data_IF_850842433883
#
_entry.id   IF_850842433883
#
_cell.length_a   1.000
_cell.length_b   1.000
_cell.length_c   1.000
_cell.angle_alpha   90.00
_cell.angle_beta   90.00
_cell.angle_gamma   90.00
#
_symmetry.space_group_name_H-M   'P 1'
#
loop_
_entity.id
_entity.type
_entity.pdbx_description
1 polymer ?
#
# COMPACT_ATOMS: atom_id res chain seq x y z
N UNK A 1 -5.84 -7.07 -23.75
CA UNK A 1 -4.34 -6.27 -23.98
C UNK A 1 -5.41 -4.93 -25.01
N UNK A 2 -4.77 -4.50 -26.15
CA UNK A 2 -4.86 -3.35 -26.66
C UNK A 2 -6.47 -4.26 -27.61
N UNK A 3 -6.78 -5.32 -28.17
CA UNK A 3 -7.72 -5.29 -28.69
C UNK A 3 -8.74 -4.89 -27.76
N UNK A 4 -9.14 -6.17 -26.59
CA UNK A 4 -10.08 -5.41 -25.85
C UNK A 4 -10.39 -4.03 -25.56
N UNK A 5 -9.14 -3.22 -25.46
CA UNK A 5 -9.10 -1.40 -25.31
C UNK A 5 -10.04 -0.74 -26.10
N UNK A 6 -9.97 -1.61 -27.63
CA UNK A 6 -10.23 -0.92 -29.17
C UNK A 6 -12.07 -1.44 -28.86
N UNK A 7 -11.87 -2.57 -28.46
CA UNK A 7 -13.81 -3.37 -28.24
C UNK A 7 -14.66 -2.34 -27.46
N UNK A 8 -13.91 -2.39 -26.42
CA UNK A 8 -14.35 -1.52 -25.33
C UNK A 8 -15.08 -0.10 -25.32
N UNK A 9 -14.17 0.34 -26.06
CA UNK A 9 -13.87 1.92 -26.70
C UNK A 9 -15.12 1.99 -28.20
N UNK A 10 -15.52 1.11 -29.08
CA UNK A 10 -16.18 0.69 -29.86
C UNK A 10 -17.57 0.61 -28.97
N UNK A 11 -17.74 0.30 -28.01
CA UNK A 11 -19.11 -0.14 -27.50
C UNK A 11 -19.43 0.85 -26.32
N UNK A 12 -18.66 2.14 -26.61
CA UNK A 12 -18.75 3.61 -25.66
C UNK A 12 -18.05 3.46 -24.42
N UNK A 13 -17.35 2.56 -23.99
CA UNK A 13 -16.61 2.47 -22.91
C UNK A 13 -15.32 3.18 -22.62
N UNK A 14 -15.27 4.57 -22.76
CA UNK A 14 -13.76 5.35 -23.24
C UNK A 14 -12.60 5.43 -21.91
N UNK A 15 -13.17 5.30 -20.69
CA UNK A 15 -11.99 4.92 -19.58
C UNK A 15 -11.51 4.03 -19.80
N UNK A 16 -11.19 3.46 -20.31
CA UNK A 16 -10.12 2.25 -21.28
C UNK A 16 -8.92 2.81 -21.46
N UNK A 17 -8.14 1.92 -20.57
CA UNK A 17 -6.45 1.18 -21.33
C UNK A 17 -5.89 0.13 -21.56
N UNK A 18 -5.17 0.16 -22.20
CA UNK A 18 -4.52 -1.07 -22.31
C UNK A 18 -2.79 -0.53 -21.92
N UNK A 19 -2.21 -2.03 -21.01
CA UNK A 19 -0.73 -2.39 -21.29
C UNK A 19 -0.26 -2.65 -22.13
N UNK A 20 0.56 -1.93 -22.91
CA UNK A 20 1.20 -2.68 -24.42
C UNK A 20 1.89 -3.68 -24.58
N UNK A 21 1.60 -5.31 -24.29
CA UNK A 21 2.72 -6.56 -24.24
C UNK A 21 3.25 -6.68 -22.95
N UNK A 22 3.42 -6.00 -22.16
CA UNK A 22 4.01 -5.85 -21.16
C UNK A 22 3.32 -6.05 -19.57
N UNK A 23 3.57 -6.66 -18.36
CA UNK A 23 3.31 -6.69 -17.35
C UNK A 23 2.68 -5.11 -16.64
N UNK A 24 1.84 -4.97 -15.83
CA UNK A 24 1.73 -3.23 -15.17
C UNK A 24 3.31 -2.92 -14.53
N UNK A 25 3.23 -1.88 -14.73
CA UNK A 25 4.64 -1.09 -14.39
C UNK A 25 4.35 -0.24 -13.22
N UNK A 26 5.24 0.51 -12.64
CA UNK A 26 5.26 1.71 -11.79
C UNK A 26 5.55 3.02 -12.54
N UNK A 27 5.79 3.03 -13.73
CA UNK A 27 5.86 4.03 -14.67
C UNK A 27 4.43 4.47 -15.34
N UNK A 28 3.70 3.52 -15.49
CA UNK A 28 1.92 3.34 -15.84
C UNK A 28 1.15 3.45 -14.75
N UNK A 29 1.42 2.96 -13.37
CA UNK A 29 0.80 3.43 -11.76
C UNK A 29 1.11 4.54 -11.92
N UNK A 30 2.52 5.27 -11.81
CA UNK A 30 2.25 6.73 -11.45
C UNK A 30 1.85 7.45 -12.41
N UNK A 31 1.47 7.01 -13.88
CA UNK A 31 0.64 7.84 -15.16
C UNK A 31 -1.05 7.49 -14.45
N UNK A 32 -1.11 6.53 -14.30
CA UNK A 32 -2.68 6.52 -14.28
C UNK A 32 -3.19 7.22 -12.71
N UNK A 33 -2.37 7.32 -11.70
CA UNK A 33 -2.82 8.00 -10.63
C UNK A 33 -2.42 9.25 -11.49
N UNK A 34 -2.09 9.87 -11.94
CA UNK A 34 -2.18 11.27 -12.11
C UNK A 34 -4.01 11.96 -12.60
N UNK A 35 -4.82 11.08 -13.57
CA UNK A 35 -6.14 10.73 -13.94
C UNK A 35 -7.08 9.88 -12.64
N UNK A 36 -6.64 9.38 -12.48
CA UNK A 36 -7.51 8.28 -11.80
C UNK A 36 -6.87 8.08 -10.16
N UNK A 37 -8.18 7.90 -9.28
CA UNK A 37 -7.79 7.82 -7.70
C UNK A 37 -8.22 5.92 -7.83
N UNK A 38 -8.77 5.26 -8.56
CA UNK A 38 -8.58 4.20 -8.50
C UNK A 38 -8.98 3.56 -10.45
N UNK A 39 -8.06 2.20 -10.54
CA UNK A 39 -8.02 1.67 -11.67
C UNK A 39 -8.73 -0.25 -11.51
N UNK A 40 -9.42 -0.54 -12.41
CA UNK A 40 -10.22 -1.56 -11.85
C UNK A 40 -9.93 -2.46 -13.53
N UNK A 41 -8.95 -3.23 -12.41
CA UNK A 41 -8.59 -5.19 -13.63
C UNK A 41 -9.83 -5.58 -13.81
N UNK A 42 -9.58 -5.76 -15.33
CA UNK A 42 -10.58 -6.31 -16.37
C UNK A 42 -9.06 -7.75 -16.86
N UNK A 43 -9.31 -8.56 -16.30
CA UNK A 43 -8.34 -10.06 -16.94
C UNK A 43 -9.13 -11.10 -16.69
N UNK A 44 -8.62 -12.18 -17.36
CA UNK A 44 -8.56 -13.81 -16.59
C UNK A 44 -8.69 -14.02 -15.43
N UNK A 45 -9.48 -14.76 -15.37
CA UNK A 45 -9.54 -15.59 -13.94
C UNK A 45 -8.49 -16.49 -13.87
N UNK A 46 -7.46 -16.82 -14.41
CA UNK A 46 -7.10 -17.66 -14.45
C UNK A 46 -5.56 -17.94 -13.89
N UNK A 47 -4.58 -18.66 -13.35
CA UNK A 47 -3.93 -18.83 -12.13
C UNK A 47 -2.50 -17.28 -13.06
N UNK A 48 -2.29 -16.64 -13.78
CA UNK A 48 -1.58 -16.32 -14.44
C UNK A 48 -2.14 -14.55 -14.10
N UNK A 49 -3.26 -14.16 -14.18
CA UNK A 49 -4.54 -13.29 -13.83
C UNK A 49 -4.13 -13.06 -12.29
N UNK A 50 -3.97 -14.65 -10.92
CA UNK A 50 -3.81 -13.90 -9.93
C UNK A 50 -2.34 -13.56 -9.68
N UNK A 51 -1.38 -14.24 -10.07
CA UNK A 51 0.05 -13.47 -10.27
C UNK A 51 0.34 -11.71 -10.59
N UNK A 52 -0.89 -11.64 -12.04
CA UNK A 52 -0.74 -10.27 -12.19
C UNK A 52 -1.32 -9.19 -11.45
N UNK A 53 -2.40 -9.88 -10.70
CA UNK A 53 -2.76 -9.05 -9.73
C UNK A 53 -2.10 -8.94 -8.57
N UNK A 54 -1.48 -9.55 -8.00
CA UNK A 54 -0.27 -9.48 -7.25
C UNK A 54 0.13 -8.24 -7.13
N UNK A 55 1.42 -8.98 -8.08
CA UNK A 55 2.14 -7.53 -8.40
C UNK A 55 1.67 -5.85 -9.10
N UNK A 56 0.44 -6.25 -9.15
CA UNK A 56 -0.36 -5.15 -9.70
C UNK A 56 -0.42 -4.52 -8.22
N UNK A 57 -0.87 -5.00 -7.47
CA UNK A 57 -0.99 -4.83 -6.13
C UNK A 57 -0.32 -4.08 -5.18
N UNK A 58 1.61 -4.83 -5.32
CA UNK A 58 2.16 -4.29 -5.03
C UNK A 58 2.77 -2.99 -5.55
N UNK A 59 3.30 -2.81 -6.98
CA UNK A 59 2.90 -1.47 -7.87
C UNK A 59 1.98 -0.38 -7.26
N UNK A 60 0.70 -1.16 -6.90
CA UNK A 60 -0.42 0.09 -7.21
C UNK A 60 -0.31 0.58 -5.71
N UNK A 61 0.02 0.07 -4.64
CA UNK A 61 0.11 0.40 -3.22
C UNK A 61 1.66 0.95 -3.09
N UNK A 62 2.71 0.94 -3.83
CA UNK A 62 3.84 1.75 -4.14
C UNK A 62 3.55 3.43 -3.92
N UNK A 63 2.13 3.59 -5.32
CA UNK A 63 2.33 5.15 -5.37
C UNK A 63 0.53 5.35 -5.14
N UNK A 64 0.22 4.86 -4.41
CA UNK A 64 -1.25 4.91 -3.92
C UNK A 64 -2.78 4.81 -4.24
N UNK A 65 -2.02 4.33 -5.20
CA UNK A 65 -3.65 3.99 -6.15
C UNK A 65 -4.29 2.43 -5.75
N UNK A 66 -5.31 2.85 -5.99
CA UNK A 66 -6.54 1.52 -5.40
C UNK A 66 -6.97 1.04 -6.45
N UNK A 67 -6.83 -0.40 -6.25
CA UNK A 67 -7.12 -1.62 -7.51
C UNK A 67 -8.67 -2.21 -6.78
N UNK A 68 -9.27 -2.56 -8.17
CA UNK A 68 -10.06 -3.27 -8.09
C UNK A 68 -10.15 -4.30 -9.22
N UNK A 69 -10.99 -5.23 -9.04
CA UNK A 69 -10.74 -6.20 -10.40
C UNK A 69 -12.21 -6.49 -10.84
N UNK A 70 -12.54 -6.72 -11.86
CA UNK A 70 -14.03 -6.73 -12.59
C UNK A 70 -13.16 -8.49 -12.91
N UNK A 71 -14.88 -9.15 -12.53
CA UNK A 71 -14.58 -10.37 -12.56
C UNK A 71 -15.97 -10.86 -14.08
N UNK A 72 -15.32 -11.48 -14.81
CA UNK A 72 -16.02 -11.35 -16.16
C UNK A 72 -16.45 -13.02 -16.68
N UNK A 73 -16.36 -13.46 -15.63
CA UNK A 73 -17.16 -15.00 -15.80
C UNK A 73 -16.04 -16.07 -15.85
N UNK A 74 -15.70 -17.57 -16.24
CA UNK A 74 -15.45 -18.19 -17.11
C UNK A 74 -14.83 -18.29 -18.31
N UNK A 75 -13.21 -17.70 -18.51
CA UNK A 75 -13.08 -17.73 -20.20
C UNK A 75 -13.09 -16.73 -21.23
N UNK A 76 -13.28 -16.13 -20.43
CA UNK A 76 -14.33 -14.44 -21.23
C UNK A 76 -13.18 -13.31 -20.79
N UNK A 77 -12.26 -12.93 -21.94
CA UNK A 77 -11.38 -11.44 -22.31
C UNK A 77 -12.65 -10.10 -22.13
N UNK A 78 -12.27 -9.03 -22.12
CA UNK A 78 -13.28 -8.04 -22.57
C UNK A 78 -13.42 -8.01 -23.97
N UNK A 79 -13.00 -8.36 -24.55
CA UNK A 79 -13.39 -8.06 -25.57
C UNK A 79 -14.78 -8.97 -26.32
N UNK A 80 -14.06 -10.46 -26.02
CA UNK A 80 -15.33 -11.60 -25.93
C UNK A 80 -16.90 -11.22 -25.48
N UNK A 81 -16.49 -10.72 -23.87
CA UNK A 81 -17.65 -10.14 -23.19
C UNK A 81 -18.04 -9.08 -23.94
N UNK A 82 -17.78 -7.95 -24.36
CA UNK A 82 -18.51 -6.83 -24.56
C UNK A 82 -19.48 -7.03 -26.17
N UNK A 83 -18.71 -8.13 -26.70
CA UNK A 83 -19.25 -8.68 -28.09
C UNK A 83 -20.63 -9.56 -27.78
N UNK A 84 -20.45 -10.43 -26.84
CA UNK A 84 -21.73 -10.89 -26.39
C UNK A 84 -22.43 -10.19 -25.85
N UNK A 85 -22.51 -9.49 -24.77
CA UNK A 85 -23.32 -9.06 -24.10
C UNK A 85 -23.48 -7.44 -23.97
N UNK A 86 -22.55 -6.65 -24.92
CA UNK A 86 -22.98 -5.28 -24.91
C UNK A 86 -22.16 -4.32 -23.96
N UNK A 87 -21.92 -3.39 -24.04
CA UNK A 87 -21.66 -2.43 -22.97
C UNK A 87 -22.32 -2.17 -21.89
N UNK A 88 -23.25 -2.23 -21.40
CA UNK A 88 -24.06 -1.90 -20.65
C UNK A 88 -23.98 -2.77 -19.54
N UNK A 89 -24.18 -4.12 -20.25
CA UNK A 89 -23.89 -5.27 -19.01
C UNK A 89 -22.81 -5.26 -18.71
N UNK A 90 -21.57 -4.97 -19.45
CA UNK A 90 -20.17 -4.78 -19.02
C UNK A 90 -19.78 -3.51 -17.90
N UNK A 91 -20.62 -2.80 -18.14
CA UNK A 91 -20.89 -1.35 -17.02
C UNK A 91 -20.66 -2.10 -15.23
N UNK A 92 -21.90 -2.68 -16.23
CA UNK A 92 -22.87 -3.03 -14.38
C UNK A 92 -21.31 -4.30 -13.86
N UNK A 93 -20.84 -5.22 -14.44
CA UNK A 93 -19.84 -6.02 -13.68
C UNK A 93 -18.60 -5.22 -13.87
N UNK A 94 -18.45 -3.47 -14.09
CA UNK A 94 -17.08 -2.70 -13.61
C UNK A 94 -17.67 -2.29 -12.25
N UNK A 95 -18.98 -1.83 -12.53
CA UNK A 95 -19.60 -0.94 -11.20
C UNK A 95 -20.07 -2.10 -9.56
N UNK A 96 -19.57 -3.82 -9.98
CA UNK A 96 -19.60 -4.68 -9.07
C UNK A 96 -18.16 -5.49 -8.86
N UNK A 97 -17.00 -4.73 -9.10
CA UNK A 97 -16.06 -5.12 -9.11
C UNK A 97 -15.52 -4.72 -7.35
N UNK A 98 -14.67 -5.75 -7.53
CA UNK A 98 -14.25 -6.22 -6.00
C UNK A 98 -13.09 -5.66 -5.44
N UNK A 99 -12.64 -5.03 -4.52
CA UNK A 99 -11.13 -4.91 -4.25
C UNK A 99 -9.89 -5.99 -4.22
N UNK A 100 -9.15 -5.36 -4.66
CA UNK A 100 -8.14 -6.42 -5.47
C UNK A 100 -7.67 -6.82 -4.25
N UNK A 101 -6.87 -6.67 -3.25
CA UNK A 101 -7.09 -7.21 -2.01
C UNK A 101 -8.05 -8.73 -1.59
N UNK A 102 -9.03 -8.28 -1.67
CA UNK A 102 -10.00 -9.24 -1.44
C UNK A 102 -10.20 -10.30 -2.26
N UNK A 103 -9.90 -10.27 -3.44
CA UNK A 103 -10.08 -10.53 -4.73
C UNK A 103 -8.64 -11.88 -4.09
N UNK A 104 -7.46 -11.29 -4.15
CA UNK A 104 -6.44 -11.50 -3.73
C UNK A 104 -6.60 -13.30 -2.99
N UNK A 105 -7.06 -12.56 -1.60
CA UNK A 105 -7.35 -13.46 -0.37
C UNK A 105 -7.97 -14.39 -0.93
N UNK A 106 -8.82 -14.37 -1.27
CA UNK A 106 -10.06 -15.33 -1.60
C UNK A 106 -9.72 -16.35 -2.78
N UNK A 107 -8.39 -15.35 -3.75
CA UNK A 107 -7.76 -16.92 -4.31
C UNK A 107 -6.86 -17.66 -3.55
N UNK A 108 -6.00 -16.81 -2.79
CA UNK A 108 -5.31 -17.44 -1.91
C UNK A 108 -6.07 -19.17 -1.12
N UNK A 109 -6.89 -18.62 -0.32
CA UNK A 109 -7.93 -19.61 0.36
C UNK A 109 -8.51 -20.53 -0.60
N UNK A 110 -8.49 -20.42 -2.06
CA UNK A 110 -9.12 -21.41 -2.66
C UNK A 110 -7.89 -22.20 -3.18
N UNK A 111 -6.27 -21.82 -3.38
CA UNK A 111 -4.92 -22.37 -3.92
C UNK A 111 -4.83 -23.28 -2.25
N UNK A 112 -4.81 -22.77 -1.31
CA UNK A 112 -3.97 -22.66 -0.02
C UNK A 112 -5.11 -23.31 0.78
N UNK A 113 -5.19 -24.57 1.50
CA UNK A 113 -6.09 -25.15 2.89
C UNK A 113 -5.82 -24.21 4.29
N UNK A 114 -7.13 -23.46 4.09
CA UNK A 114 -6.71 -22.30 5.13
C UNK A 114 -7.04 -23.27 6.77
N UNK A 115 -7.63 -24.68 6.14
CA UNK A 115 -7.44 -25.27 7.92
C UNK A 115 -5.74 -25.84 8.28
N UNK A 116 -5.00 -25.98 7.39
CA UNK A 116 -4.28 -26.48 7.67
C UNK A 116 -2.67 -25.49 8.21
N UNK A 117 -1.87 -25.66 9.25
CA UNK A 117 -0.85 -24.71 9.26
C UNK A 117 -0.17 -24.28 8.07
N UNK A 118 0.06 -25.37 7.51
CA UNK A 118 1.07 -25.21 6.39
C UNK A 118 0.44 -23.74 5.52
N UNK A 119 -0.54 -24.24 4.85
CA UNK A 119 -1.72 -23.19 4.24
C UNK A 119 -2.08 -22.12 4.45
N UNK A 120 -2.52 -22.07 5.61
CA UNK A 120 -2.35 -20.56 6.83
C UNK A 120 -1.01 -19.58 6.65
N UNK A 121 -0.06 -20.32 6.87
CA UNK A 121 1.49 -19.68 6.66
C UNK A 121 1.54 -19.11 5.47
N UNK A 122 0.83 -20.03 4.06
CA UNK A 122 1.46 -19.88 2.77
C UNK A 122 0.38 -18.55 2.65
N UNK A 123 -0.85 -18.67 3.12
CA UNK A 123 -2.02 -17.43 2.80
C UNK A 123 -1.31 -16.15 3.02
N UNK A 124 -0.64 -16.11 4.84
CA UNK A 124 -0.32 -15.43 5.09
C UNK A 124 0.79 -14.57 4.77
N UNK A 125 2.09 -15.23 4.16
CA UNK A 125 3.04 -14.84 3.56
C UNK A 125 3.04 -13.82 2.57
N UNK A 126 1.71 -14.73 1.81
CA UNK A 126 1.31 -13.54 0.03
C UNK A 126 0.62 -12.36 0.69
N UNK A 127 -0.22 -12.49 1.44
CA UNK A 127 -0.77 -11.14 1.77
C UNK A 127 0.08 -10.36 2.38
N UNK A 128 1.28 -10.81 3.48
CA UNK A 128 2.18 -9.51 4.32
C UNK A 128 2.92 -9.11 2.79
N UNK A 129 3.17 -10.04 1.58
CA UNK A 129 4.23 -9.37 0.59
C UNK A 129 3.34 -7.72 0.31
N UNK A 130 1.90 -8.19 -0.07
CA UNK A 130 0.94 -7.41 -0.67
C UNK A 130 0.82 -6.09 0.51
N UNK A 131 0.36 -6.82 1.65
CA UNK A 131 0.29 -5.50 2.58
C UNK A 131 1.48 -4.44 3.02
N UNK A 132 2.92 -4.82 3.51
CA UNK A 132 3.78 -4.33 3.22
C UNK A 132 4.07 -3.00 2.46
N UNK A 133 3.70 -3.15 1.32
CA UNK A 133 3.30 -2.04 0.83
C UNK A 133 2.70 -0.90 0.32
N UNK A 134 1.14 -1.21 1.10
CA UNK A 134 -0.06 -0.17 1.70
C UNK A 134 0.86 0.69 2.11
N UNK A 135 0.30 2.31 1.85
CA UNK A 135 0.43 3.22 2.28
C UNK A 135 -0.49 3.87 3.06
N UNK A 136 -1.60 3.22 3.39
CA UNK A 136 -2.75 3.05 4.60
C UNK A 136 -2.64 2.14 5.39
N UNK A 137 -2.93 2.69 6.62
CA UNK A 137 -2.59 1.80 7.95
C UNK A 137 -4.06 1.55 8.04
N UNK A 138 -5.34 2.62 8.00
CA UNK A 138 -6.34 1.89 8.07
C UNK A 138 -6.93 0.56 7.67
N UNK A 139 -6.47 0.89 6.24
CA UNK A 139 -6.47 -0.92 5.20
C UNK A 139 -6.03 -1.66 5.67
N UNK A 140 -4.71 -1.89 6.33
CA UNK A 140 -3.72 -2.31 6.81
C UNK A 140 -4.60 -3.50 8.03
N UNK A 141 -5.18 -2.73 8.85
CA UNK A 141 -5.21 -2.94 10.22
C UNK A 141 -7.01 -3.48 10.06
N UNK A 142 -7.29 -3.64 9.26
CA UNK A 142 -9.02 -3.42 8.64
C UNK A 142 -8.45 -4.61 8.00
N UNK A 143 -7.63 -5.18 7.02
CA UNK A 143 -7.39 -6.50 6.43
C UNK A 143 -6.60 -7.28 7.32
N UNK A 144 -6.11 -6.74 8.54
CA UNK A 144 -5.39 -8.14 9.42
C UNK A 144 -7.06 -8.15 10.37
N UNK A 145 -7.70 -7.91 10.95
CA UNK A 145 -8.58 -8.28 11.48
C UNK A 145 -9.41 -9.21 10.37
N UNK A 146 -9.56 -9.26 9.14
CA UNK A 146 -11.03 -10.03 8.16
C UNK A 146 -9.72 -11.24 8.33
N UNK A 147 -8.75 -11.48 7.86
CA UNK A 147 -7.56 -12.40 8.04
C UNK A 147 -8.23 -13.33 9.20
N UNK A 148 -7.53 -12.34 10.71
CA UNK A 148 -7.89 -13.45 11.45
C UNK A 148 -9.51 -14.07 11.83
N UNK A 149 -10.49 -13.29 11.39
CA UNK A 149 -11.86 -13.96 11.58
C UNK A 149 -11.87 -14.99 10.44
N UNK A 150 -11.61 -14.42 9.42
CA UNK A 150 -11.72 -15.35 8.38
C UNK A 150 -11.18 -17.09 8.12
N UNK A 151 -9.43 -16.88 8.74
CA UNK A 151 -8.79 -17.87 9.03
C UNK A 151 -8.88 -19.13 10.40
N UNK A 152 -9.46 -18.06 11.29
CA UNK A 152 -9.88 -18.52 12.54
C UNK A 152 -8.66 -18.38 13.65
N UNK A 153 -8.09 -17.49 13.41
CA UNK A 153 -6.51 -17.26 14.17
C UNK A 153 -6.57 -15.97 15.07
N UNK A 154 -6.26 -15.81 16.09
CA UNK A 154 -5.59 -14.78 16.73
C UNK A 154 -5.06 -13.23 15.98
N UNK A 155 -5.84 -12.53 16.03
CA UNK A 155 -5.52 -11.37 15.11
C UNK A 155 -4.11 -10.69 15.74
N UNK A 156 -3.64 -10.65 17.60
CA UNK A 156 -2.51 -10.24 17.74
C UNK A 156 -0.84 -11.40 17.18
N UNK A 157 -1.79 -12.51 17.30
CA UNK A 157 -0.68 -13.20 16.34
C UNK A 157 -0.07 -12.67 15.23
N UNK A 158 -1.27 -12.53 13.73
CA UNK A 158 -1.28 -12.44 12.47
C UNK A 158 -0.36 -10.43 12.65
N UNK A 159 -1.23 -9.80 13.47
CA UNK A 159 -0.23 -8.95 13.58
C UNK A 159 1.14 -8.68 14.14
N UNK A 160 1.69 -9.65 15.04
CA UNK A 160 2.95 -9.95 15.19
C UNK A 160 4.13 -10.28 14.03
N UNK A 161 3.21 -11.17 13.57
CA UNK A 161 3.89 -11.71 12.27
C UNK A 161 3.71 -10.61 11.15
N UNK A 162 3.07 -9.86 11.11
CA UNK A 162 2.89 -9.10 9.88
C UNK A 162 4.11 -8.09 10.05
N UNK A 163 4.24 -7.86 11.44
CA UNK A 163 5.22 -6.71 11.56
C UNK A 163 6.79 -7.14 11.66
N UNK A 164 6.89 -8.35 11.93
CA UNK A 164 8.38 -8.60 11.45
C UNK A 164 8.49 -9.10 10.20
N UNK A 165 7.11 -9.63 9.14
CA UNK A 165 7.71 -9.80 8.13
C UNK A 165 7.92 -8.44 6.89
N UNK A 166 7.81 -7.19 7.75
CA UNK A 166 7.66 -5.64 7.04
C UNK A 166 9.25 -5.39 7.80
N UNK A 167 9.46 -5.68 8.89
CA UNK A 167 11.06 -5.50 9.46
C UNK A 167 12.30 -6.73 8.60
N UNK A 168 11.79 -7.44 8.08
CA UNK A 168 12.63 -8.35 7.76
C UNK A 168 12.78 -7.99 6.54
N UNK A 169 11.69 -7.47 5.53
CA UNK A 169 12.07 -6.93 4.30
C UNK A 169 12.18 -5.66 3.47
N UNK A 170 12.78 -4.89 5.03
CA UNK A 170 13.17 -2.96 4.83
C UNK A 170 11.40 -2.67 4.14
N UNK A 171 10.57 -3.12 4.69
CA UNK A 171 9.34 -2.64 3.86
C UNK A 171 8.46 -1.14 4.68
N UNK A 172 9.08 0.00 4.00
CA UNK A 172 8.44 1.16 5.13
C UNK A 172 6.70 1.18 5.24
N UNK A 173 6.07 -0.18 5.86
CA UNK A 173 5.07 0.05 6.54
C UNK A 173 4.98 0.75 7.52
N UNK A 174 3.85 2.03 7.96
CA UNK A 174 3.83 2.19 9.26
C UNK A 174 2.51 1.92 9.67
N UNK A 175 3.14 0.83 10.66
CA UNK A 175 2.68 -0.42 11.23
C UNK A 175 2.09 0.52 13.06
N UNK A 176 1.47 1.35 12.92
CA UNK A 176 1.19 2.13 14.44
C UNK A 176 0.80 0.21 15.47
N UNK A 177 1.73 0.67 16.48
CA UNK A 177 1.53 -0.05 17.36
C UNK A 177 0.52 0.23 18.51
N UNK A 178 -0.73 0.38 18.38
CA UNK A 178 -1.84 0.48 19.73
C UNK A 178 -2.78 1.71 18.83
N UNK A 179 -3.80 0.89 18.25
CA UNK A 179 -5.60 1.52 19.09
C UNK A 179 -6.25 0.73 19.90
N UNK A 180 -5.81 -0.01 20.77
CA UNK A 180 -6.07 -0.42 22.04
C UNK A 180 -5.67 -0.40 23.15
N UNK A 181 -5.53 -0.25 24.17
CA UNK A 181 -5.11 -0.23 25.72
C UNK A 181 -4.63 -1.54 26.09
N UNK A 182 -3.59 -2.43 25.79
CA UNK A 182 -3.15 -3.05 27.52
C UNK A 182 -2.23 -2.68 27.54
N UNK A 183 -2.30 -2.17 29.31
CA UNK A 183 -0.56 -1.52 29.90
C UNK A 183 -0.16 -3.12 30.36
N UNK A 184 0.94 -3.09 29.17
CA UNK A 184 2.42 -4.35 29.72
C UNK A 184 3.07 -3.64 30.38
N UNK A 185 3.26 -4.02 31.96
CA UNK A 185 3.84 -3.88 32.59
C UNK A 185 4.79 -4.32 31.91
N UNK A 186 6.26 -4.09 31.70
CA UNK A 186 7.63 -4.74 31.49
C UNK A 186 8.47 -4.00 31.01
N UNK A 187 9.45 -3.53 31.79
CA UNK A 187 10.71 -2.93 31.75
C UNK A 187 11.57 -3.09 30.75
N UNK A 188 11.78 -2.38 29.55
CA UNK A 188 13.24 -1.97 29.20
C UNK A 188 13.49 -1.40 28.01
N UNK A 189 14.05 0.16 27.63
CA UNK A 189 14.63 0.33 26.64
C UNK A 189 13.51 0.79 25.26
N UNK A 190 13.03 1.47 25.72
CA UNK A 190 11.67 1.90 24.77
C UNK A 190 11.60 3.26 24.35
N UNK A 191 12.13 4.59 24.90
CA UNK A 191 12.70 5.86 25.56
C UNK A 191 13.15 6.34 23.93
N UNK A 192 14.29 5.67 23.49
CA UNK A 192 15.03 5.61 22.36
C UNK A 192 14.34 6.08 21.12
N UNK A 193 13.40 4.57 20.42
CA UNK A 193 12.78 4.78 19.43
C UNK A 193 11.49 5.61 19.04
N UNK A 194 11.01 5.94 20.31
CA UNK A 194 9.83 7.28 20.55
C UNK A 194 10.30 8.25 20.06
N UNK A 195 11.28 8.66 21.55
CA UNK A 195 12.33 10.08 20.75
C UNK A 195 12.58 10.18 19.45
N UNK A 196 13.17 9.07 18.25
CA UNK A 196 13.83 9.33 17.50
C UNK A 196 12.93 9.50 16.56
N UNK A 197 11.72 8.96 16.83
CA UNK A 197 10.33 9.26 15.65
C UNK A 197 9.60 10.30 15.69
N UNK A 198 9.71 11.07 17.29
CA UNK A 198 8.74 12.26 17.24
C UNK A 198 9.98 13.49 17.12
N UNK A 199 11.01 13.53 16.52
CA UNK A 199 12.40 13.99 16.60
C UNK A 199 11.89 14.08 14.72
N UNK A 200 12.18 12.84 14.10
CA UNK A 200 11.95 12.62 12.97
C UNK A 200 10.59 13.55 12.22
N UNK A 201 9.71 13.48 12.72
CA UNK A 201 8.09 14.01 12.85
C UNK A 201 8.12 15.74 12.99
N UNK A 202 9.13 16.22 13.83
CA UNK A 202 9.06 17.79 14.10
C UNK A 202 10.31 17.92 12.87
N UNK A 203 11.02 17.30 12.66
CA UNK A 203 12.17 18.12 11.41
C UNK A 203 11.35 17.81 9.86
N UNK A 204 10.70 16.91 10.05
CA UNK A 204 9.75 16.60 8.64
C UNK A 204 8.86 18.08 8.51
N UNK A 205 8.55 17.82 9.58
CA UNK A 205 7.45 19.63 9.37
C UNK A 205 8.01 20.17 8.70
N UNK A 206 9.26 20.81 9.83
CA UNK A 206 9.82 21.69 9.45
C UNK A 206 10.40 22.12 7.94
N UNK A 207 10.77 20.87 7.22
CA UNK A 207 10.93 20.84 6.09
C UNK A 207 9.76 20.80 5.12
N UNK A 208 8.85 20.41 5.46
CA UNK A 208 7.25 20.57 4.42
C UNK A 208 6.85 21.60 4.47
N UNK A 209 6.82 22.06 5.75
CA UNK A 209 5.82 23.62 5.91
C UNK A 209 6.80 24.90 5.52
N UNK A 210 7.83 24.78 5.96
CA UNK A 210 9.26 25.82 5.70
C UNK A 210 8.90 26.76 6.61
N UNK A 211 8.08 26.28 8.09
CA UNK A 211 8.08 27.03 9.38
C UNK A 211 8.95 26.46 10.55
N UNK A 212 9.49 27.10 11.38
CA UNK A 212 9.90 26.61 12.46
C UNK A 212 9.44 27.03 13.99
N UNK A 213 8.74 25.82 14.29
CA UNK A 213 7.30 26.15 15.29
C UNK A 213 8.39 27.03 16.81
N UNK A 214 7.26 27.80 17.06
CA UNK A 214 7.74 28.54 18.70
C UNK A 214 8.99 27.44 19.49
N UNK A 215 9.65 27.83 20.20
CA UNK A 215 10.79 27.16 20.68
C UNK A 215 11.52 26.50 20.17
N UNK A 216 12.14 26.37 18.44
CA UNK A 216 12.78 25.89 17.96
C UNK A 216 13.88 25.75 18.60
N UNK A 217 14.81 27.17 18.44
CA UNK A 217 15.74 27.22 19.06
C UNK A 217 15.78 26.75 20.81
N UNK A 218 15.09 26.35 21.18
CA UNK A 218 15.08 26.22 22.73
C UNK A 218 15.80 24.54 22.82
N UNK A 219 15.36 23.87 21.74
CA UNK A 219 16.19 22.37 21.39
C UNK A 219 17.75 22.54 21.44
N UNK A 220 18.45 23.51 21.24
CA UNK A 220 19.75 24.04 21.41
C UNK A 220 20.78 23.19 22.66
N UNK A 221 19.43 22.31 23.60
CA UNK A 221 20.31 21.84 24.70
C UNK A 221 20.10 20.56 24.42
N UNK A 222 19.21 20.08 23.48
CA UNK A 222 18.52 18.73 23.41
C UNK A 222 19.19 17.63 22.84
N UNK A 223 19.59 16.44 23.70
CA UNK A 223 20.21 15.13 23.02
C UNK A 223 19.48 14.80 21.90
N UNK A 224 19.75 14.41 21.10
CA UNK A 224 18.91 14.06 19.59
C UNK A 224 19.43 12.59 19.51
N UNK A 225 18.50 11.34 19.61
CA UNK A 225 18.30 10.06 19.22
C UNK A 225 19.60 9.60 18.27
N UNK A 226 19.86 10.25 17.14
CA UNK A 226 21.12 10.29 16.40
C UNK A 226 21.69 11.13 15.94
N UNK A 227 23.45 11.27 15.23
CA UNK A 227 23.94 12.51 14.99
C UNK A 227 23.51 12.49 13.48
N UNK A 228 22.31 12.00 12.64
CA UNK A 228 21.91 12.77 11.84
C UNK A 228 20.99 13.77 11.98
N UNK A 229 19.70 13.52 12.68
CA UNK A 229 18.74 14.03 13.51
C UNK A 229 19.35 15.50 13.96
N UNK A 230 20.36 15.57 14.44
CA UNK A 230 21.10 16.50 15.55
C UNK A 230 21.73 17.38 14.57
N UNK A 231 22.27 16.96 13.22
CA UNK A 231 23.03 17.77 11.79
C UNK A 231 21.80 18.12 11.07
N UNK A 232 20.38 17.90 11.06
CA UNK A 232 18.99 18.17 10.55
C UNK A 232 18.57 19.01 11.30
N UNK A 233 18.60 19.35 12.71
CA UNK A 233 18.52 20.17 13.52
C UNK A 233 19.12 21.52 12.78
N UNK A 234 20.82 21.74 12.92
CA UNK A 234 21.13 22.91 13.10
C UNK A 234 21.40 23.03 11.63
N UNK A 235 21.36 22.29 10.44
CA UNK A 235 20.81 23.26 9.11
C UNK A 235 19.43 24.12 9.34
N UNK A 236 18.30 23.33 9.83
CA UNK A 236 17.19 24.09 9.78
C UNK A 236 17.17 25.23 10.55
N UNK A 237 17.91 25.31 11.69
CA UNK A 237 18.35 26.59 12.79
C UNK A 237 19.01 27.51 12.00
N UNK A 238 20.32 27.14 11.22
CA UNK A 238 20.79 28.42 10.20
C UNK A 238 19.79 28.35 9.11
N UNK A 239 19.26 28.04 8.60
CA UNK A 239 18.57 27.93 7.41
C UNK A 239 17.50 29.07 8.22
N UNK A 240 16.75 29.11 9.19
CA UNK A 240 15.53 29.71 9.75
C UNK A 240 15.62 31.15 9.75
N UNK A 241 16.62 31.70 9.53
CA UNK A 241 16.45 33.41 9.16
C UNK A 241 16.35 33.62 7.72
N UNK A 242 16.25 32.98 7.13
CA UNK A 242 16.24 33.12 5.54
C UNK A 242 15.09 31.77 4.80
N UNK A 243 14.32 32.02 3.55
CA UNK A 243 13.84 30.78 2.93
C UNK A 243 14.55 29.19 2.98
N UNK A 244 13.56 28.37 3.26
CA UNK A 244 14.24 26.92 3.79
C UNK A 244 14.34 26.61 2.33
N UNK A 245 15.39 26.65 1.34
CA UNK A 245 14.84 25.86 0.12
C UNK A 245 15.88 24.45 0.24
N UNK A 246 14.88 23.16 -0.60
CA UNK A 246 15.29 22.16 -0.12
C UNK A 246 16.82 22.07 -0.53
N UNK A 247 17.52 22.29 -1.63
CA UNK A 247 18.92 22.56 -2.14
C UNK A 247 20.21 22.48 -1.02
N UNK A 248 19.89 22.59 0.47
CA UNK A 248 20.91 22.78 1.61
C UNK A 248 20.53 21.42 2.36
N UNK A 249 19.72 20.67 1.71
CA UNK A 249 19.32 19.15 2.98
C UNK A 249 20.55 18.18 1.76
N UNK A 250 20.97 18.36 0.77
CA UNK A 250 21.26 17.11 -0.54
C UNK A 250 22.53 17.62 -0.80
N UNK A 251 23.30 18.73 -0.05
CA UNK A 251 25.03 19.36 -0.27
C UNK A 251 25.73 18.86 0.61
N UNK A 252 25.14 17.97 1.51
CA UNK A 252 26.39 17.02 2.89
C UNK A 252 25.90 15.82 3.06
#
# INVERSE_FOLDING_TARGET
>A
GYMDAISLHAHGIKNVVASLGTAFTVEQARLLKKYADEVIFSYDMDAAGQNATRRALEIAGSVGLKLRVALLGEGKDPDEFVNLHGGDEYLEVIDQAVPALDYLFQALRTQYDGATLEGQQKILNEMFAVLAVQDNTYQFNSFIRKMARTLHMDEGLIRSEAIRYTKKNNSHVYISPNVYGEERTGTVSSNDGRQRRLEQELLKYCLVSHILPEGFDSLEKYSFADEFLGRLYDVLKQAGKGNITVEYAEAR
#
